data_IF_796200697911
#
_entry.id   IF_796200697911
#
_cell.length_a   1.000
_cell.length_b   1.000
_cell.length_c   1.000
_cell.angle_alpha   90.00
_cell.angle_beta   90.00
_cell.angle_gamma   90.00
#
_symmetry.space_group_name_H-M   'P 1'
#
loop_
_entity.id
_entity.type
_entity.pdbx_description
1 polymer ?
#
# COMPACT_ATOMS: atom_id res chain seq x y z
N UNK A 1 4.86 55.60 -46.40
CA UNK A 1 4.52 56.91 -45.81
C UNK A 1 3.26 56.45 -45.85
N UNK A 2 2.81 56.32 -44.57
CA UNK A 2 1.16 56.59 -44.14
C UNK A 2 0.95 55.16 -43.43
N UNK A 3 -0.03 55.40 -42.17
CA UNK A 3 -0.54 54.20 -41.31
C UNK A 3 -2.01 54.12 -41.57
N UNK A 4 -2.07 52.77 -41.06
CA UNK A 4 -3.89 52.52 -40.82
C UNK A 4 -3.38 51.21 -39.10
N UNK A 5 -3.83 52.31 -38.36
CA UNK A 5 -4.39 51.45 -37.06
C UNK A 5 -5.61 50.77 -36.96
N UNK A 6 -6.15 49.74 -36.62
CA UNK A 6 -7.07 48.99 -35.40
C UNK A 6 -7.09 47.53 -35.81
N UNK A 7 -7.58 46.98 -34.71
CA UNK A 7 -7.70 46.67 -33.21
C UNK A 7 -7.83 45.39 -33.38
N UNK A 8 -7.86 45.43 -31.97
CA UNK A 8 -8.73 43.68 -31.41
C UNK A 8 -7.43 42.93 -30.53
N UNK A 9 -7.62 42.77 -29.38
CA UNK A 9 -7.40 41.62 -28.71
C UNK A 9 -6.18 40.48 -28.57
N UNK A 10 -5.63 40.01 -27.70
CA UNK A 10 -5.14 39.06 -27.09
C UNK A 10 -5.83 37.31 -27.27
N UNK A 11 -5.41 36.45 -27.60
CA UNK A 11 -6.03 35.18 -26.88
C UNK A 11 -4.84 34.31 -27.27
N UNK A 12 -4.19 33.99 -25.80
CA UNK A 12 -3.48 32.48 -25.04
C UNK A 12 -2.68 31.73 -25.79
N UNK A 13 -1.65 31.44 -24.74
CA UNK A 13 -1.00 31.06 -24.38
C UNK A 13 -1.07 29.56 -24.13
N UNK A 14 0.67 28.76 -24.14
CA UNK A 14 0.50 27.57 -23.27
C UNK A 14 0.59 26.51 -23.90
N UNK A 15 0.83 25.58 -25.13
CA UNK A 15 0.39 24.66 -25.19
C UNK A 15 1.77 23.14 -25.12
N UNK A 16 2.29 23.96 -23.88
CA UNK A 16 4.15 23.06 -23.86
C UNK A 16 3.94 22.92 -22.65
N UNK A 17 3.88 23.13 -21.65
CA UNK A 17 3.93 23.08 -20.12
C UNK A 17 2.71 21.77 -19.24
N UNK A 18 2.26 21.41 -19.93
CA UNK A 18 0.77 20.86 -19.51
C UNK A 18 0.88 19.18 -19.22
N UNK A 19 2.04 19.02 -19.80
CA UNK A 19 2.24 17.27 -20.55
C UNK A 19 3.38 16.53 -19.41
N UNK A 20 4.45 17.96 -19.41
CA UNK A 20 5.45 17.21 -18.48
C UNK A 20 5.01 17.51 -16.62
N UNK A 21 4.08 18.29 -16.46
CA UNK A 21 4.02 17.71 -15.08
C UNK A 21 3.23 16.75 -14.41
N UNK A 22 2.19 16.81 -15.34
CA UNK A 22 1.59 15.07 -15.03
C UNK A 22 2.44 13.88 -15.17
N UNK A 23 2.98 13.69 -16.06
CA UNK A 23 4.20 13.01 -16.13
C UNK A 23 4.73 13.15 -14.72
N UNK A 24 5.72 13.82 -14.73
CA UNK A 24 6.28 14.07 -13.23
C UNK A 24 5.51 14.21 -12.20
N UNK A 25 4.53 14.25 -11.89
CA UNK A 25 3.42 14.32 -10.87
C UNK A 25 3.14 12.59 -10.80
N UNK A 26 2.43 11.99 -11.88
CA UNK A 26 2.44 10.34 -11.83
C UNK A 26 3.78 9.84 -11.50
N UNK A 27 4.87 10.59 -11.87
CA UNK A 27 5.85 9.15 -11.74
C UNK A 27 6.85 9.15 -10.36
N UNK A 28 6.30 10.71 -9.82
CA UNK A 28 6.66 11.17 -8.22
C UNK A 28 5.69 10.47 -7.35
N UNK A 29 4.46 10.02 -7.77
CA UNK A 29 3.68 9.16 -6.67
C UNK A 29 4.59 7.97 -6.84
N UNK A 30 5.06 7.46 -8.01
CA UNK A 30 5.69 5.74 -7.87
C UNK A 30 6.78 5.93 -6.90
N UNK A 31 7.61 6.66 -6.60
CA UNK A 31 8.93 7.29 -6.05
C UNK A 31 8.21 7.53 -4.65
N UNK A 32 6.95 7.09 -4.55
CA UNK A 32 6.58 7.27 -2.48
C UNK A 32 5.63 5.83 -2.51
N UNK A 33 5.91 4.76 -3.68
CA UNK A 33 5.27 3.45 -2.95
C UNK A 33 7.03 2.73 -2.55
N UNK A 34 7.39 2.47 -1.03
CA UNK A 34 7.79 2.02 -0.25
C UNK A 34 7.62 0.93 -1.28
N UNK A 35 9.23 0.43 -1.94
CA UNK A 35 9.61 -0.74 -2.50
C UNK A 35 9.05 -1.96 -1.36
N UNK A 36 8.09 -2.83 -1.69
CA UNK A 36 7.33 -3.91 -1.54
C UNK A 36 8.78 -4.83 -0.78
N UNK A 37 9.11 -4.79 0.50
CA UNK A 37 10.06 -6.19 0.94
C UNK A 37 9.50 -7.20 0.86
N UNK A 38 10.77 -8.04 0.68
CA UNK A 38 10.09 -9.76 0.80
C UNK A 38 10.03 -10.26 2.21
N UNK A 39 9.08 -10.90 2.34
CA UNK A 39 8.47 -11.61 3.55
C UNK A 39 9.40 -11.93 4.46
N UNK A 40 10.47 -12.97 3.27
CA UNK A 40 11.23 -14.11 3.50
C UNK A 40 12.07 -13.37 3.97
N UNK A 41 12.93 -12.18 3.96
CA UNK A 41 13.98 -11.33 4.39
C UNK A 41 13.70 -11.14 6.00
N UNK A 42 12.61 -11.12 6.48
CA UNK A 42 12.23 -10.07 7.91
C UNK A 42 12.56 -11.81 9.02
N UNK A 43 12.61 -10.97 9.87
CA UNK A 43 12.47 -12.18 11.00
C UNK A 43 11.23 -12.43 11.29
N UNK A 44 10.79 -13.80 11.83
CA UNK A 44 9.25 -13.93 12.53
C UNK A 44 9.45 -14.78 13.83
N UNK A 45 8.11 -13.88 14.74
CA UNK A 45 9.07 -13.94 16.01
C UNK A 45 7.59 -14.64 16.49
N UNK A 46 6.72 -15.39 17.55
CA UNK A 46 5.48 -15.40 18.10
C UNK A 46 4.72 -16.92 17.26
N UNK A 47 3.81 -17.03 17.14
CA UNK A 47 2.41 -18.06 17.06
C UNK A 47 1.09 -17.65 16.72
N UNK A 48 0.55 -16.55 17.16
CA UNK A 48 -0.55 -16.13 16.97
C UNK A 48 -0.78 -14.78 17.83
N UNK A 49 -0.71 -13.46 17.30
CA UNK A 49 -0.09 -13.11 15.97
C UNK A 49 1.59 -13.24 16.05
N UNK A 50 1.52 -13.62 14.48
CA UNK A 50 3.19 -13.63 14.33
C UNK A 50 3.79 -12.20 13.78
N UNK A 51 4.57 -11.97 14.71
CA UNK A 51 5.42 -10.55 14.56
C UNK A 51 6.52 -10.85 13.38
N UNK A 52 7.02 -10.16 12.95
CA UNK A 52 8.21 -9.14 11.82
C UNK A 52 9.02 -8.63 12.40
N UNK A 53 10.16 -8.89 12.06
CA UNK A 53 11.01 -7.35 12.62
C UNK A 53 12.07 -7.30 11.44
N UNK A 54 12.75 -6.59 11.09
CA UNK A 54 13.77 -5.81 10.28
C UNK A 54 14.75 -6.99 10.88
N UNK A 55 15.70 -7.73 10.20
CA UNK A 55 16.82 -8.52 10.47
C UNK A 55 17.93 -7.50 11.04
N UNK A 56 18.34 -6.25 10.82
CA UNK A 56 19.40 -5.79 11.24
C UNK A 56 19.24 -4.53 11.74
N UNK A 57 17.89 -4.15 12.61
CA UNK A 57 17.59 -3.19 13.64
C UNK A 57 17.08 -4.20 15.19
N UNK A 58 16.72 -5.10 14.10
CA UNK A 58 15.64 -6.14 14.86
C UNK A 58 14.33 -5.28 15.65
N UNK A 59 13.98 -4.61 15.09
CA UNK A 59 12.72 -3.68 15.35
C UNK A 59 11.83 -3.62 14.62
N UNK A 60 10.21 -4.19 15.22
CA UNK A 60 9.19 -4.33 14.77
C UNK A 60 9.11 -3.72 13.10
N UNK A 61 8.78 -4.32 12.13
CA UNK A 61 8.97 -3.48 10.57
C UNK A 61 7.41 -3.23 10.23
N UNK A 62 7.85 -2.24 9.77
CA UNK A 62 6.26 -1.53 8.77
C UNK A 62 6.69 -0.60 7.81
N UNK A 63 5.89 -1.28 7.06
CA UNK A 63 5.74 -1.16 5.36
C UNK A 63 5.10 -2.26 4.67
N UNK A 64 5.14 -1.95 3.28
CA UNK A 64 4.22 -2.87 2.47
C UNK A 64 5.43 -3.99 1.83
N UNK A 65 4.88 -5.50 2.21
CA UNK A 65 5.49 -6.59 1.83
C UNK A 65 4.90 -7.67 1.07
N UNK A 66 5.78 -8.37 0.28
CA UNK A 66 5.14 -9.53 -0.71
C UNK A 66 5.84 -11.00 -0.20
N UNK A 67 4.99 -11.82 -0.26
CA UNK A 67 5.91 -13.17 -0.17
C UNK A 67 5.48 -14.25 -1.55
N UNK A 68 7.17 -14.32 -2.19
CA UNK A 68 6.68 -15.29 -3.02
C UNK A 68 7.36 -17.03 -2.88
N UNK A 69 6.72 -17.45 -3.68
CA UNK A 69 6.78 -19.35 -3.50
C UNK A 69 6.90 -19.68 -4.55
N UNK A 70 7.47 -21.27 -5.05
CA UNK A 70 7.56 -21.97 -6.18
C UNK A 70 6.22 -22.48 -6.82
N UNK A 71 5.69 -22.02 -7.44
CA UNK A 71 3.96 -22.22 -8.23
C UNK A 71 3.82 -23.39 -8.94
N UNK A 72 3.07 -23.50 -9.89
CA UNK A 72 2.55 -25.20 -10.20
C UNK A 72 3.86 -25.37 -10.98
N UNK A 73 4.15 -24.39 -11.57
CA UNK A 73 5.62 -24.43 -13.17
C UNK A 73 6.85 -24.70 -12.43
N UNK A 74 7.33 -24.66 -10.84
CA UNK A 74 8.31 -24.25 -10.51
C UNK A 74 8.88 -22.84 -10.50
N UNK A 75 8.22 -22.32 -11.13
CA UNK A 75 8.29 -20.43 -10.68
C UNK A 75 8.00 -19.64 -10.05
N UNK A 76 8.96 -18.79 -9.25
CA UNK A 76 8.75 -18.10 -8.27
C UNK A 76 6.80 -17.58 -8.38
N UNK A 77 6.28 -17.42 -8.05
CA UNK A 77 4.59 -16.50 -8.01
C UNK A 77 4.54 -16.05 -6.75
N UNK A 78 3.68 -15.01 -6.76
CA UNK A 78 3.03 -14.20 -5.70
C UNK A 78 2.14 -15.05 -4.67
N UNK A 79 2.57 -14.95 -3.64
CA UNK A 79 2.15 -16.05 -2.60
C UNK A 79 0.75 -15.14 -2.14
N UNK A 80 1.42 -13.85 -1.34
CA UNK A 80 0.42 -13.04 -0.27
C UNK A 80 1.45 -11.51 -0.47
N UNK A 81 0.50 -10.67 -0.64
CA UNK A 81 0.75 -9.08 -0.32
C UNK A 81 -0.34 -8.10 0.99
N UNK A 82 0.60 -7.40 1.17
CA UNK A 82 0.02 -6.71 2.37
C UNK A 82 0.79 -5.78 2.89
N UNK A 83 0.69 -4.76 3.83
CA UNK A 83 1.31 -3.88 4.87
C UNK A 83 1.20 -4.77 6.24
N UNK A 84 2.43 -4.06 7.10
CA UNK A 84 3.16 -4.78 8.30
C UNK A 84 2.69 -3.11 9.00
N UNK A 85 2.52 -3.59 10.22
CA UNK A 85 2.28 -2.22 11.07
C UNK A 85 2.99 -3.02 12.67
N UNK A 86 3.90 -2.01 12.86
CA UNK A 86 4.73 -2.87 13.83
C UNK A 86 5.06 -4.05 13.85
N UNK A 87 5.00 -4.82 12.91
CA UNK A 87 5.45 -6.00 13.01
C UNK A 87 4.37 -6.62 12.28
N UNK A 88 3.41 -6.34 12.40
CA UNK A 88 1.87 -7.00 12.38
C UNK A 88 1.14 -6.40 11.00
N UNK A 89 0.73 -8.03 10.55
CA UNK A 89 -0.40 -7.23 9.22
C UNK A 89 -1.69 -6.38 9.62
N UNK A 90 -1.36 -5.46 8.80
CA UNK A 90 -2.33 -4.19 8.84
C UNK A 90 -3.01 -3.69 7.65
N UNK A 91 -4.29 -3.29 7.47
CA UNK A 91 -4.40 -2.77 6.08
C UNK A 91 -5.24 -4.00 5.22
N UNK A 92 -5.07 -4.00 4.02
CA UNK A 92 -5.20 -4.57 2.98
C UNK A 92 -4.47 -5.72 2.89
N UNK A 93 -4.97 -6.91 2.73
CA UNK A 93 -3.96 -8.04 2.88
C UNK A 93 -4.47 -9.25 1.58
N UNK A 94 -3.80 -9.95 0.83
CA UNK A 94 -4.67 -10.82 -0.59
C UNK A 94 -3.27 -11.78 -0.09
N UNK A 95 -3.92 -13.03 -0.48
CA UNK A 95 -3.53 -14.37 -0.61
C UNK A 95 -3.56 -14.72 -1.77
N UNK A 96 -2.65 -16.01 -2.76
CA UNK A 96 -3.14 -16.04 -3.80
C UNK A 96 -2.72 -17.74 -3.93
N UNK A 97 -3.61 -18.37 -5.04
CA UNK A 97 -2.79 -20.09 -5.34
C UNK A 97 -1.98 -19.96 -6.17
N UNK A 98 -1.25 -21.36 -6.63
CA UNK A 98 0.25 -21.92 -7.27
C UNK A 98 0.11 -21.18 -8.86
N UNK A 99 -1.01 -20.75 -9.15
CA UNK A 99 -1.25 -20.75 -10.19
C UNK A 99 -1.49 -18.47 -10.12
N UNK A 100 -1.35 -18.00 -9.24
CA UNK A 100 -1.60 -16.84 -9.03
C UNK A 100 -2.89 -16.19 -8.95
N UNK A 101 -3.69 -16.94 -8.44
CA UNK A 101 -5.09 -16.63 -8.67
C UNK A 101 -5.34 -16.33 -7.56
N UNK A 102 -6.28 -14.91 -6.87
CA UNK A 102 -6.83 -14.78 -6.13
C UNK A 102 -7.80 -15.55 -5.07
N UNK A 103 -7.36 -15.75 -4.09
CA UNK A 103 -7.85 -16.79 -3.29
C UNK A 103 -8.38 -16.31 -2.37
N UNK A 104 -8.16 -15.65 -1.43
CA UNK A 104 -8.42 -14.63 -0.29
C UNK A 104 -8.33 -13.42 -0.14
N UNK A 105 -9.12 -12.06 0.25
CA UNK A 105 -8.74 -10.97 0.63
C UNK A 105 -9.52 -10.19 1.31
N UNK A 106 -9.06 -9.50 2.47
CA UNK A 106 -9.92 -8.66 3.40
C UNK A 106 -9.07 -7.78 4.02
N UNK A 107 -9.28 -7.16 5.34
CA UNK A 107 -8.43 -6.12 5.93
C UNK A 107 -8.11 -6.97 7.25
N UNK A 108 -7.01 -6.66 7.48
CA UNK A 108 -6.52 -6.87 8.87
C UNK A 108 -6.46 -5.94 10.12
N UNK A 109 -6.13 -5.89 10.98
CA UNK A 109 -6.00 -4.52 11.95
C UNK A 109 -4.78 -5.49 13.33
N UNK A 110 -3.64 -5.30 13.29
CA UNK A 110 -2.51 -5.80 14.07
C UNK A 110 -2.40 -7.13 14.13
N UNK A 111 -2.74 -7.97 13.28
CA UNK A 111 -2.56 -9.35 12.85
C UNK A 111 -3.99 -9.78 12.84
N UNK A 112 -5.23 -9.24 13.27
CA UNK A 112 -6.35 -9.63 13.31
C UNK A 112 -7.04 -9.49 12.49
N UNK A 113 -7.83 -10.36 11.62
CA UNK A 113 -9.32 -9.87 10.43
C UNK A 113 -10.15 -9.35 11.07
N UNK A 114 -10.40 -8.74 10.32
CA UNK A 114 -11.78 -7.30 10.53
C UNK A 114 -12.61 -7.14 9.65
N UNK A 115 -13.59 -6.36 9.35
CA UNK A 115 -14.39 -6.41 8.14
C UNK A 115 -14.67 -7.31 7.86
N UNK A 116 -15.21 -7.13 6.13
CA UNK A 116 -15.46 -8.28 4.91
C UNK A 116 -14.51 -8.54 4.85
N UNK A 117 -14.76 -10.24 4.56
CA UNK A 117 -13.63 -10.78 3.99
C UNK A 117 -13.87 -11.85 2.40
N UNK A 118 -13.41 -11.82 1.64
CA UNK A 118 -13.63 -12.54 0.52
C UNK A 118 -13.23 -13.84 0.45
N UNK A 119 -13.42 -15.11 0.67
CA UNK A 119 -12.52 -16.44 0.70
C UNK A 119 -13.37 -17.20 -0.02
N UNK A 120 -12.07 -17.92 -1.04
CA UNK A 120 -12.91 -18.25 -2.51
C UNK A 120 -14.04 -18.09 -2.96
N UNK A 121 -14.14 -16.88 -3.56
CA UNK A 121 -14.98 -16.05 -3.81
C UNK A 121 -16.26 -15.68 -2.72
N UNK A 122 -16.29 -16.57 -1.96
CA UNK A 122 -17.67 -15.99 -0.85
C UNK A 122 -16.93 -14.86 0.33
N UNK A 123 -18.22 -14.25 0.70
CA UNK A 123 -18.08 -13.20 1.92
C UNK A 123 -17.91 -14.02 3.05
N UNK A 124 -17.15 -13.51 3.73
CA UNK A 124 -16.74 -13.85 5.16
C UNK A 124 -16.90 -12.88 6.05
N UNK A 125 -17.74 -12.32 7.27
CA UNK A 125 -17.99 -11.46 7.82
C UNK A 125 -17.42 -11.31 9.33
N UNK A 126 -16.41 -10.83 9.98
CA UNK A 126 -15.65 -10.15 10.93
C UNK A 126 -16.27 -9.59 11.55
N UNK A 127 -15.55 -9.42 13.10
CA UNK A 127 -15.89 -7.61 13.98
C UNK A 127 -15.16 -6.59 13.05
N UNK A 128 -15.87 -5.71 12.86
CA UNK A 128 -15.88 -4.14 12.28
C UNK A 128 -14.33 -3.90 12.67
N UNK A 129 -13.70 -3.22 11.75
CA UNK A 129 -12.01 -3.05 11.78
C UNK A 129 -12.23 -1.77 13.17
N UNK A 130 -10.93 -2.23 14.45
CA UNK A 130 -11.36 -0.89 14.75
C UNK A 130 -11.41 0.74 14.57
N UNK A 131 -11.95 1.54 14.75
CA UNK A 131 -11.48 3.21 14.37
C UNK A 131 -9.82 3.34 14.58
N UNK A 132 -9.36 3.91 13.67
CA UNK A 132 -7.86 3.83 13.86
C UNK A 132 -7.74 4.59 15.33
N UNK A 133 -6.96 4.24 15.70
CA UNK A 133 -6.41 4.94 17.18
C UNK A 133 -5.63 6.30 16.90
N UNK A 134 -6.91 7.52 16.84
CA UNK A 134 -6.90 8.46 16.98
C UNK A 134 -6.15 8.91 18.00
N UNK A 135 -4.80 9.16 18.91
CA UNK A 135 -4.32 9.24 19.54
C UNK A 135 -4.43 11.30 20.22
N UNK A 136 -5.67 10.32 21.23
CA UNK A 136 -5.92 11.84 21.35
C UNK A 136 -4.95 12.54 22.28
N UNK A 137 -4.27 13.85 21.32
CA UNK A 137 -3.32 14.24 21.76
C UNK A 137 -4.06 15.24 22.43
N UNK A 138 -5.31 15.94 22.88
CA UNK A 138 -5.72 16.77 23.79
C UNK A 138 -5.08 15.85 25.55
N UNK A 139 -5.04 14.74 25.45
CA UNK A 139 -4.09 14.23 26.98
C UNK A 139 -2.88 14.39 27.55
N UNK A 140 -1.82 15.09 26.04
CA UNK A 140 -0.33 14.64 26.30
C UNK A 140 0.74 16.00 26.42
N UNK A 141 -0.35 16.77 26.12
CA UNK A 141 0.15 18.53 26.44
C UNK A 141 -0.07 19.06 28.21
N UNK A 142 0.35 18.33 29.13
CA UNK A 142 0.13 18.52 30.13
C UNK A 142 0.37 17.73 31.61
N UNK A 143 2.04 17.36 31.58
CA UNK A 143 2.37 17.14 32.88
C UNK A 143 3.59 17.82 32.77
#
# INVERSE_FOLDING_TARGET
>A
MMIAKSGGTVLLILLGLGFAGMMYEGYVRDLFLETPRDLNELISRGTDPIEFLDPETMEPYSGPVFLTEAGSLSVPQLKMSGTLEQGFWHGPWENYDEDGELITKGTQNMGVACGVWIENGLETTYDPCPPGLEIDWSHIDGE
#
